data_IF_920754006154
#
_entry.id   IF_920754006154
#
_cell.length_a   1.000
_cell.length_b   1.000
_cell.length_c   1.000
_cell.angle_alpha   90.00
_cell.angle_beta   90.00
_cell.angle_gamma   90.00
#
_symmetry.space_group_name_H-M   'P 1'
#
loop_
_entity.id
_entity.type
_entity.pdbx_description
1 polymer ?
#
# COMPACT_ATOMS: atom_id res chain seq x y z
N UNK A 1 10.34 -10.09 15.74
CA UNK A 1 10.69 -10.70 14.61
C UNK A 1 9.83 -10.38 13.45
N UNK A 2 9.01 -9.55 13.44
CA UNK A 2 7.86 -8.88 12.12
C UNK A 2 8.33 -8.40 10.85
N UNK A 3 10.27 -7.96 10.98
CA UNK A 3 10.58 -7.29 10.24
C UNK A 3 11.14 -8.10 9.26
N UNK A 4 10.44 -9.40 8.41
CA UNK A 4 10.70 -9.70 7.59
C UNK A 4 9.49 -9.85 6.51
N UNK A 5 8.59 -9.26 6.79
CA UNK A 5 7.65 -9.22 5.80
C UNK A 5 7.71 -8.15 4.58
N UNK A 6 7.64 -6.78 5.51
CA UNK A 6 8.11 -5.91 4.82
C UNK A 6 9.21 -5.72 3.97
N UNK A 7 10.01 -6.87 3.91
CA UNK A 7 11.22 -6.59 2.85
C UNK A 7 10.69 -7.44 1.63
N UNK A 8 9.63 -8.89 2.10
CA UNK A 8 9.70 -9.71 1.21
C UNK A 8 7.89 -9.47 0.66
N UNK A 9 7.17 -7.68 1.11
CA UNK A 9 6.42 -7.48 0.37
C UNK A 9 6.89 -6.54 -0.88
N UNK A 10 7.82 -5.51 -0.60
CA UNK A 10 8.49 -4.61 -1.67
C UNK A 10 9.05 -5.70 -2.49
N UNK A 11 9.55 -6.89 -2.38
CA UNK A 11 10.02 -7.66 -3.71
C UNK A 11 9.21 -8.24 -4.75
N UNK A 12 8.23 -8.50 -4.04
CA UNK A 12 6.47 -9.08 -4.47
C UNK A 12 6.36 -7.80 -5.34
N UNK A 13 5.99 -6.27 -5.20
CA UNK A 13 5.41 -5.25 -5.53
C UNK A 13 6.18 -4.98 -7.17
N UNK A 14 7.70 -5.36 -6.70
CA UNK A 14 8.53 -4.42 -7.74
C UNK A 14 8.18 -5.57 -9.03
N UNK A 15 8.19 -6.91 -8.66
CA UNK A 15 8.15 -8.01 -10.32
C UNK A 15 6.78 -7.84 -10.83
N UNK A 16 5.61 -7.41 -10.64
CA UNK A 16 4.54 -7.42 -11.26
C UNK A 16 3.57 -6.28 -11.60
N UNK A 17 4.57 -5.05 -11.38
CA UNK A 17 4.40 -3.53 -11.78
C UNK A 17 4.24 -3.55 -13.47
N UNK A 18 2.98 -2.89 -13.73
CA UNK A 18 2.57 -2.14 -14.76
C UNK A 18 2.35 -0.89 -14.71
N UNK A 19 2.62 0.31 -16.01
CA UNK A 19 2.58 1.75 -16.06
C UNK A 19 1.71 1.67 -17.19
N UNK A 20 0.85 2.93 -16.93
CA UNK A 20 0.24 3.55 -18.31
C UNK A 20 0.24 4.90 -18.27
N UNK A 21 0.47 5.20 -19.30
CA UNK A 21 1.05 7.11 -19.92
C UNK A 21 -0.33 7.31 -20.13
N UNK A 22 -0.34 8.83 -20.07
CA UNK A 22 -1.78 9.90 -20.37
C UNK A 22 -3.12 8.90 -19.14
N UNK A 23 -2.47 8.34 -18.04
CA UNK A 23 -3.58 8.11 -17.19
C UNK A 23 -2.81 8.49 -15.43
N UNK A 24 -4.21 8.22 -14.67
CA UNK A 24 -3.94 9.13 -13.74
C UNK A 24 -4.20 7.68 -12.27
N UNK A 25 -4.20 7.77 -11.04
CA UNK A 25 -4.43 6.83 -9.78
C UNK A 25 -5.74 6.25 -9.94
N UNK A 26 -6.89 7.17 -10.35
CA UNK A 26 -8.01 6.46 -10.40
C UNK A 26 -8.71 5.60 -12.23
N UNK A 27 -7.83 5.98 -13.28
CA UNK A 27 -8.10 5.15 -14.21
C UNK A 27 -7.19 3.44 -13.67
N UNK A 28 -6.62 3.68 -12.86
CA UNK A 28 -5.56 2.35 -12.29
C UNK A 28 -6.50 1.48 -11.74
N UNK A 29 -7.60 2.37 -10.39
CA UNK A 29 -8.86 1.35 -9.60
C UNK A 29 -9.41 1.06 -10.83
N UNK A 30 -9.89 1.97 -11.99
CA UNK A 30 -10.86 1.04 -12.41
C UNK A 30 -10.58 -0.14 -13.09
N UNK A 31 -9.78 -0.14 -13.78
CA UNK A 31 -8.62 -0.76 -14.31
C UNK A 31 -8.43 -2.11 -13.69
N UNK A 32 -8.11 -1.99 -12.18
CA UNK A 32 -7.76 -3.31 -11.45
C UNK A 32 -9.28 -3.67 -11.41
N UNK A 33 -10.55 -2.63 -10.55
CA UNK A 33 -11.69 -3.41 -9.98
C UNK A 33 -12.20 -4.20 -11.26
N UNK A 34 -12.17 -3.80 -12.81
CA UNK A 34 -12.82 -4.63 -14.11
C UNK A 34 -11.81 -6.14 -14.16
N UNK A 35 -10.77 -5.46 -13.96
CA UNK A 35 -9.48 -6.89 -14.20
C UNK A 35 -9.88 -7.97 -13.35
N UNK A 36 -10.03 -7.37 -11.86
CA UNK A 36 -10.52 -8.48 -10.48
C UNK A 36 -11.73 -8.80 -11.27
N UNK A 37 -12.88 -8.18 -11.26
CA UNK A 37 -14.41 -8.66 -12.04
C UNK A 37 -14.04 -10.13 -13.05
N UNK A 38 -13.18 -9.49 -13.88
CA UNK A 38 -13.39 -10.40 -15.67
C UNK A 38 -12.50 -11.50 -14.99
N UNK A 39 -11.14 -12.16 -13.71
CA UNK A 39 -10.86 -13.12 -13.24
C UNK A 39 -11.51 -13.64 -12.66
N UNK A 40 -12.59 -12.87 -11.69
CA UNK A 40 -13.22 -14.17 -10.93
C UNK A 40 -14.56 -14.55 -11.61
N UNK A 41 -14.79 -13.94 -12.86
CA UNK A 41 -15.85 -14.61 -14.06
C UNK A 41 -15.32 -15.70 -14.48
N UNK A 42 -14.03 -15.48 -15.25
CA UNK A 42 -13.86 -16.66 -15.96
C UNK A 42 -13.03 -17.64 -15.51
N UNK A 43 -12.57 -17.37 -14.41
CA UNK A 43 -11.74 -18.55 -13.76
C UNK A 43 -12.94 -19.56 -13.06
N UNK A 44 -14.00 -18.66 -11.70
CA UNK A 44 -14.26 -19.24 -10.80
C UNK A 44 -16.11 -19.66 -11.18
N UNK A 45 -16.44 -19.32 -12.43
CA UNK A 45 -17.83 -18.38 -13.29
C UNK A 45 -18.83 -18.34 -12.14
N UNK A 46 -18.18 -17.11 -11.20
CA UNK A 46 -18.73 -15.86 -10.55
C UNK A 46 -18.06 -14.61 -10.04
N UNK A 47 -18.93 -14.17 -9.29
CA UNK A 47 -18.14 -12.72 -8.84
C UNK A 47 -17.76 -12.69 -7.80
N UNK A 48 -18.42 -14.21 -6.69
CA UNK A 48 -18.45 -14.38 -5.63
C UNK A 48 -17.24 -15.16 -5.42
N UNK A 49 -16.00 -14.62 -4.78
CA UNK A 49 -15.16 -15.41 -4.74
C UNK A 49 -14.61 -16.08 -3.33
N UNK A 50 -14.81 -16.85 -3.05
CA UNK A 50 -14.64 -17.52 -1.57
C UNK A 50 -13.25 -17.61 -1.03
N UNK A 51 -12.76 -17.53 0.38
CA UNK A 51 -11.73 -17.26 0.35
C UNK A 51 -11.27 -17.35 2.07
N UNK A 52 -10.38 -18.50 2.70
CA UNK A 52 -11.12 -18.64 4.32
C UNK A 52 -12.17 -18.51 4.56
N UNK A 53 -12.82 -19.14 4.31
CA UNK A 53 -14.65 -18.79 4.81
C UNK A 53 -15.45 -18.21 4.91
N UNK A 54 -14.96 -16.64 4.01
CA UNK A 54 -15.31 -15.77 3.88
C UNK A 54 -15.17 -15.84 2.28
N UNK A 55 -16.75 -14.78 1.84
CA UNK A 55 -17.18 -14.56 0.66
C UNK A 55 -17.22 -13.04 0.40
N UNK A 56 -16.43 -12.99 -0.68
CA UNK A 56 -16.19 -11.95 -1.08
C UNK A 56 -16.52 -10.90 -2.64
N UNK A 57 -17.60 -10.68 -2.56
CA UNK A 57 -18.41 -9.79 -3.67
C UNK A 57 -17.32 -8.93 -4.78
N UNK A 58 -17.23 -9.26 -6.21
CA UNK A 58 -16.95 -8.62 -6.97
C UNK A 58 -17.38 -8.41 -8.42
N UNK A 59 -19.00 -8.06 -7.46
CA UNK A 59 -19.79 -8.17 -8.94
C UNK A 59 -20.45 -6.62 -8.70
N UNK A 60 -20.31 -6.05 -7.08
CA UNK A 60 -20.67 -5.04 -6.71
C UNK A 60 -19.56 -3.83 -7.16
N UNK A 61 -19.45 -2.74 -7.33
CA UNK A 61 -18.34 -1.80 -7.21
C UNK A 61 -17.53 -1.54 -5.96
N UNK A 62 -16.22 -1.42 -5.96
CA UNK A 62 -15.68 -1.76 -4.89
C UNK A 62 -15.69 -0.23 -4.01
N UNK A 63 -15.58 -0.65 -3.03
CA UNK A 63 -15.44 0.84 -2.15
C UNK A 63 -14.36 1.75 -2.25
N UNK A 64 -14.72 3.07 -2.02
CA UNK A 64 -13.01 3.81 -1.87
C UNK A 64 -13.35 4.68 -0.96
N UNK A 65 -12.13 4.39 0.06
CA UNK A 65 -12.07 5.50 1.14
C UNK A 65 -10.48 6.58 1.23
N UNK A 66 -11.15 7.48 2.03
CA UNK A 66 -9.70 7.99 2.35
C UNK A 66 -8.63 7.06 3.46
N UNK A 67 -7.50 7.38 3.66
CA UNK A 67 -6.96 7.17 4.72
C UNK A 67 -7.68 7.61 6.12
N UNK A 68 -7.76 8.80 5.99
CA UNK A 68 -8.54 10.00 7.36
C UNK A 68 -9.88 9.08 7.51
N UNK A 69 -10.56 8.93 6.20
CA UNK A 69 -11.58 9.25 6.26
C UNK A 69 -12.05 7.62 6.96
N UNK A 70 -11.17 6.20 6.45
CA UNK A 70 -11.58 4.96 7.30
C UNK A 70 -10.77 5.04 8.26
N UNK A 71 -9.79 5.74 8.99
CA UNK A 71 -9.55 5.03 10.73
C UNK A 71 -10.85 6.00 11.36
N UNK A 72 -11.53 7.46 11.02
CA UNK A 72 -12.97 7.57 11.50
C UNK A 72 -14.02 6.76 11.08
N UNK A 73 -14.23 5.82 10.35
CA UNK A 73 -15.36 5.15 9.96
C UNK A 73 -15.18 3.56 10.78
N UNK A 74 -13.60 3.19 11.23
CA UNK A 74 -13.41 2.29 11.69
C UNK A 74 -13.31 2.63 13.91
N UNK A 75 -13.03 3.71 13.73
CA UNK A 75 -13.06 4.07 15.02
C UNK A 75 -13.89 5.11 15.20
N UNK A 76 -15.12 5.11 15.66
CA UNK A 76 -15.93 6.42 15.99
C UNK A 76 -15.59 7.13 17.07
N UNK A 77 -14.97 7.08 17.90
CA UNK A 77 -14.23 7.43 19.16
C UNK A 77 -13.04 8.65 18.76
N UNK A 78 -12.70 8.17 17.63
CA UNK A 78 -11.98 9.10 17.11
C UNK A 78 -11.99 10.69 17.00
N UNK A 79 -11.94 11.88 16.78
CA UNK A 79 -12.45 13.03 16.40
C UNK A 79 -11.71 13.29 15.55
N UNK A 80 -12.08 14.14 13.96
CA UNK A 80 -11.75 14.39 12.95
C UNK A 80 -10.72 15.29 13.31
N UNK A 81 -10.84 16.78 14.46
CA UNK A 81 -10.13 17.84 14.72
C UNK A 81 -8.68 17.18 15.28
N UNK A 82 -8.82 16.03 16.21
CA UNK A 82 -7.89 15.61 17.25
C UNK A 82 -6.78 14.51 16.20
N UNK A 83 -7.32 14.10 15.19
CA UNK A 83 -6.66 13.34 13.82
C UNK A 83 -6.20 13.93 12.88
N UNK A 84 -6.52 15.64 12.86
CA UNK A 84 -5.78 16.56 11.75
C UNK A 84 -4.64 16.85 12.46
N UNK A 85 -4.65 16.83 13.88
CA UNK A 85 -3.83 18.08 14.17
C UNK A 85 -2.22 17.00 14.68
N UNK A 86 -1.42 17.31 14.75
CA UNK A 86 0.28 16.57 15.35
C UNK A 86 -0.16 15.95 16.82
N UNK A 87 -0.10 16.68 17.52
CA UNK A 87 -0.63 16.61 18.74
C UNK A 87 -1.57 15.77 19.47
N UNK A 88 -2.58 15.91 18.59
CA UNK A 88 -3.86 14.77 18.88
C UNK A 88 -3.75 13.63 18.39
N UNK A 89 -3.38 13.61 17.30
CA UNK A 89 -2.86 12.38 16.52
C UNK A 89 -1.52 11.56 17.40
N UNK A 90 -0.52 12.03 17.89
CA UNK A 90 0.08 11.24 18.62
C UNK A 90 -0.63 11.04 20.01
N UNK A 91 -1.50 11.57 20.34
CA UNK A 91 -2.09 11.53 21.49
C UNK A 91 -3.34 10.09 21.19
N UNK A 92 -3.81 10.23 20.55
CA UNK A 92 -4.61 9.02 19.80
C UNK A 92 -3.21 7.37 20.25
N UNK A 93 -2.35 7.79 19.48
CA UNK A 93 -1.53 6.55 18.89
C UNK A 93 -1.05 5.98 20.33
N UNK A 94 -0.65 6.76 21.54
CA UNK A 94 -0.03 6.77 22.58
C UNK A 94 -1.47 5.79 23.33
N UNK A 95 -2.67 6.83 23.19
CA UNK A 95 -3.62 5.84 23.67
C UNK A 95 -3.88 4.16 22.93
N UNK A 96 -3.10 4.01 22.23
CA UNK A 96 -3.45 2.55 20.72
C UNK A 96 -2.29 1.55 21.48
N UNK A 97 -1.76 2.38 22.34
CA UNK A 97 -0.58 1.51 22.65
C UNK A 97 0.99 1.56 21.18
N UNK A 98 0.80 2.40 20.33
CA UNK A 98 1.62 2.69 18.76
C UNK A 98 2.90 2.73 19.41
N UNK A 99 4.07 2.66 19.19
CA UNK A 99 5.30 3.15 19.77
C UNK A 99 5.53 4.04 18.60
N UNK A 100 5.74 5.42 18.68
CA UNK A 100 6.42 5.93 17.05
C UNK A 100 7.67 7.21 17.83
N UNK A 101 8.03 7.13 16.77
CA UNK A 101 9.45 7.50 16.73
C UNK A 101 9.47 8.96 17.11
N UNK A 102 10.38 9.87 17.80
CA UNK A 102 10.62 11.02 17.61
C UNK A 102 10.79 12.44 16.65
N UNK A 103 11.23 11.36 15.60
CA UNK A 103 11.03 12.31 13.68
C UNK A 103 10.07 11.80 13.22
N UNK A 104 8.61 11.22 13.84
CA UNK A 104 7.31 11.19 12.77
C UNK A 104 6.87 12.41 12.86
N UNK A 105 6.18 13.00 11.77
CA UNK A 105 5.28 13.53 11.77
C UNK A 105 3.76 12.84 11.26
N UNK A 106 3.02 14.16 10.96
CA UNK A 106 1.67 13.82 11.16
C UNK A 106 1.14 12.73 10.16
N UNK A 107 1.88 12.70 9.04
CA UNK A 107 1.09 11.92 7.90
C UNK A 107 1.69 10.25 8.50
N UNK A 108 2.84 9.98 9.10
CA UNK A 108 3.55 8.66 9.16
C UNK A 108 2.24 8.35 10.85
N UNK A 109 2.14 9.47 11.92
CA UNK A 109 1.19 8.87 12.71
C UNK A 109 -0.11 8.60 12.21
N UNK A 110 -0.71 9.59 11.27
CA UNK A 110 -1.87 8.46 11.03
C UNK A 110 -1.60 7.46 9.97
N UNK A 111 -0.60 7.00 9.54
CA UNK A 111 -0.64 5.58 8.71
C UNK A 111 -0.27 5.07 9.60
N UNK A 112 0.58 4.82 11.02
CA UNK A 112 0.89 3.77 11.87
C UNK A 112 -0.73 3.55 12.51
N UNK A 113 -1.56 4.56 12.81
CA UNK A 113 -2.98 4.25 13.64
C UNK A 113 -4.03 3.60 12.59
N UNK A 114 -4.11 3.79 10.92
CA UNK A 114 -4.37 2.88 9.79
C UNK A 114 -3.99 1.38 10.05
N UNK A 115 -2.88 1.23 9.87
CA UNK A 115 -2.34 -0.09 10.21
C UNK A 115 -3.08 -0.76 11.40
N UNK A 116 -2.82 -0.17 12.60
CA UNK A 116 -3.06 -0.29 13.59
C UNK A 116 -4.40 -1.17 13.78
N UNK A 117 -5.22 0.08 13.65
CA UNK A 117 -6.81 0.01 13.77
C UNK A 117 -8.01 -0.54 12.17
N UNK A 118 -7.05 -0.57 11.28
CA UNK A 118 -7.99 -0.64 10.07
C UNK A 118 -7.60 -1.88 9.06
N UNK A 119 -6.58 -1.70 8.56
CA UNK A 119 -6.09 -2.45 7.64
C UNK A 119 -6.71 -4.16 7.70
N UNK A 120 -6.61 -4.97 9.04
CA UNK A 120 -7.32 -6.31 9.42
C UNK A 120 -8.79 -6.16 9.46
N UNK A 121 -9.36 -4.98 9.42
CA UNK A 121 -10.85 -4.90 8.79
C UNK A 121 -11.17 -4.78 7.56
N UNK A 122 -10.42 -4.22 6.79
CA UNK A 122 -10.89 -4.18 5.10
C UNK A 122 -11.02 -5.55 4.57
N UNK A 123 -12.45 -6.21 5.00
CA UNK A 123 -12.86 -7.35 4.83
C UNK A 123 -13.13 -7.50 3.27
N UNK A 124 -14.36 -6.17 2.90
CA UNK A 124 -14.42 -6.62 1.62
C UNK A 124 -13.83 -5.62 0.76
N UNK A 125 -13.82 -5.80 -0.60
CA UNK A 125 -12.93 -5.14 -1.46
C UNK A 125 -12.97 -3.77 -1.31
N UNK A 126 -11.78 -2.72 -0.95
CA UNK A 126 -12.09 -1.73 -1.22
C UNK A 126 -10.69 -1.04 -1.66
N UNK A 127 -10.65 0.42 -2.05
CA UNK A 127 -9.80 1.05 -2.43
C UNK A 127 -9.29 1.82 -1.00
N UNK A 128 -8.33 2.25 -0.77
CA UNK A 128 -8.13 3.14 0.27
C UNK A 128 -6.60 4.16 -0.22
N UNK A 129 -7.23 5.45 -0.53
CA UNK A 129 -6.51 6.41 -1.20
C UNK A 129 -6.09 7.17 -0.61
N UNK A 130 -5.23 8.69 -1.10
CA UNK A 130 -5.08 9.83 -0.19
C UNK A 130 -3.86 9.53 0.72
N UNK A 131 -2.80 8.69 0.33
CA UNK A 131 -1.78 8.29 1.64
C UNK A 131 -0.89 9.37 1.60
N UNK A 132 -0.40 10.69 2.65
CA UNK A 132 0.06 10.95 2.90
C UNK A 132 1.65 11.15 2.21
N UNK A 133 2.16 12.53 1.88
CA UNK A 133 2.87 13.17 1.10
C UNK A 133 4.45 11.94 1.94
N UNK A 134 4.26 12.42 3.08
CA UNK A 134 5.60 12.15 3.78
C UNK A 134 5.98 10.07 3.94
N UNK A 135 4.67 9.20 3.45
CA UNK A 135 4.70 7.95 3.64
C UNK A 135 5.02 7.58 1.91
N UNK A 136 5.02 8.62 1.23
CA UNK A 136 4.32 8.00 -0.50
C UNK A 136 5.60 9.16 -1.50
N UNK A 137 6.86 8.55 -1.45
CA UNK A 137 8.17 9.21 -1.89
C UNK A 137 8.01 9.23 -3.58
N UNK A 138 7.33 8.08 -3.82
CA UNK A 138 7.51 8.26 -5.27
C UNK A 138 6.18 8.47 -5.68
N UNK A 139 4.80 8.86 -5.28
CA UNK A 139 3.63 9.35 -5.71
C UNK A 139 3.25 10.99 -5.68
N UNK A 140 2.57 11.31 -6.90
CA UNK A 140 2.32 12.61 -7.31
C UNK A 140 1.76 13.11 -6.14
N UNK A 141 1.85 14.21 -5.78
CA UNK A 141 1.02 15.24 -4.64
C UNK A 141 -0.37 15.30 -5.15
N UNK A 142 -1.53 15.26 -4.41
CA UNK A 142 -2.37 16.01 -4.65
C UNK A 142 -2.81 17.38 -5.09
N UNK A 143 -3.06 17.98 -6.30
CA UNK A 143 -2.85 19.06 -6.41
C UNK A 143 -3.76 19.66 -5.66
N UNK A 144 -4.89 19.53 -5.40
CA UNK A 144 -5.91 20.09 -3.92
C UNK A 144 -5.61 20.12 -2.77
N UNK A 145 -4.77 19.04 -2.07
CA UNK A 145 -4.34 19.01 -0.83
C UNK A 145 -2.91 18.06 -0.95
N UNK A 146 -2.37 19.24 -1.10
CA UNK A 146 -0.62 18.81 -0.89
C UNK A 146 0.09 18.02 0.40
N UNK A 147 -0.90 17.72 0.95
CA UNK A 147 -0.68 17.15 2.09
C UNK A 147 -0.26 15.57 1.98
N UNK A 148 -1.24 15.29 0.83
CA UNK A 148 -1.92 14.03 0.29
C UNK A 148 -1.23 13.83 -0.82
N UNK A 149 -1.03 12.18 -1.21
CA UNK A 149 -0.68 11.64 -2.44
C UNK A 149 -2.06 11.42 -3.45
N UNK A 150 -2.30 11.59 -4.46
CA UNK A 150 -2.67 10.34 -5.70
C UNK A 150 -2.31 8.89 -5.68
N UNK A 151 -2.30 8.65 -4.60
CA UNK A 151 -2.16 7.07 -4.37
C UNK A 151 -3.10 6.02 -3.67
N UNK A 152 -2.90 5.04 -4.25
CA UNK A 152 -4.59 3.86 -3.24
C UNK A 152 -3.28 2.84 -3.07
N UNK A 153 -4.06 2.22 -1.71
CA UNK A 153 -3.72 0.28 -1.73
C UNK A 153 -5.32 0.29 -2.20
N UNK A 154 -5.13 -1.37 -2.17
CA UNK A 154 -6.34 -2.24 -2.51
C UNK A 154 -6.73 -3.57 -1.41
N UNK A 155 -7.62 -3.44 -0.87
CA UNK A 155 -7.50 -4.46 0.31
C UNK A 155 -8.35 -5.11 -0.17
N UNK A 156 -8.19 -6.45 0.29
CA UNK A 156 -9.87 -7.75 0.55
C UNK A 156 -9.67 -8.82 1.53
N UNK A 157 -9.75 -9.10 2.08
CA UNK A 157 -9.65 -10.38 3.08
C UNK A 157 -8.60 -9.73 4.30
N UNK A 158 -8.52 -8.02 4.65
CA UNK A 158 -7.66 -7.86 5.82
C UNK A 158 -6.25 -7.61 5.18
N UNK A 159 -5.97 -8.10 3.96
CA UNK A 159 -4.87 -7.95 3.40
C UNK A 159 -4.84 -6.89 1.90
N UNK A 160 -3.84 -6.15 2.08
CA UNK A 160 -2.75 -5.29 0.81
C UNK A 160 -2.86 -6.26 -0.69
N UNK A 161 -3.78 -6.18 -1.78
CA UNK A 161 -3.38 -7.04 -2.81
C UNK A 161 -2.51 -6.20 -3.97
N UNK A 162 -2.66 -4.72 -4.19
CA UNK A 162 -2.35 -3.70 -4.64
C UNK A 162 -2.03 -2.94 -4.34
N UNK A 163 -0.67 -1.96 -4.81
CA UNK A 163 -0.25 -0.65 -4.60
C UNK A 163 -0.40 0.19 -5.92
N UNK A 164 -0.69 1.39 -5.83
CA UNK A 164 -0.75 2.27 -7.02
C UNK A 164 -0.81 3.43 -7.12
N UNK A 165 -0.13 3.92 -7.73
CA UNK A 165 -0.48 6.02 -7.70
C UNK A 165 0.15 6.29 -8.87
N UNK A 166 -0.17 7.88 -9.34
CA UNK A 166 0.23 8.70 -10.30
C UNK A 166 1.42 8.88 -9.95
N UNK A 167 2.34 8.26 -10.83
CA UNK A 167 3.90 8.79 -10.90
C UNK A 167 4.31 10.30 -10.57
N UNK A 168 5.25 10.76 -9.25
CA UNK A 168 5.69 11.84 -9.12
C UNK A 168 6.94 12.14 -11.06
N UNK A 169 6.31 12.76 -11.65
CA UNK A 169 7.28 13.17 -12.75
C UNK A 169 7.94 14.37 -13.00
N UNK A 170 7.77 15.20 -11.87
CA UNK A 170 9.01 16.20 -11.48
C UNK A 170 10.17 16.02 -11.06
N UNK A 171 11.49 16.00 -11.69
CA UNK A 171 12.60 16.13 -11.22
C UNK A 171 12.89 16.38 -9.86
N UNK A 172 12.80 18.12 -9.82
CA UNK A 172 13.10 19.08 -8.93
C UNK A 172 12.29 18.29 -7.67
N UNK A 173 10.92 18.58 -7.64
CA UNK A 173 10.11 17.44 -6.08
C UNK A 173 10.62 15.72 -5.34
N UNK A 174 10.93 15.16 -7.06
CA UNK A 174 11.85 14.18 -6.65
C UNK A 174 13.00 13.97 -5.88
N UNK A 175 14.18 14.85 -6.57
CA UNK A 175 15.14 15.00 -5.85
C UNK A 175 15.17 15.35 -4.00
N UNK A 176 14.01 16.45 -4.32
CA UNK A 176 14.12 17.03 -2.69
C UNK A 176 13.47 15.62 -1.54
N UNK A 177 12.47 15.08 -2.46
CA UNK A 177 12.10 14.11 -1.44
C UNK A 177 13.17 12.63 -1.33
N UNK A 178 13.69 12.58 -1.76
CA UNK A 178 14.93 11.63 -2.00
C UNK A 178 15.97 12.58 -0.99
N UNK A 179 16.14 13.46 -0.78
CA UNK A 179 17.23 14.25 0.02
C UNK A 179 16.58 14.19 1.73
N UNK A 180 15.06 13.88 1.53
CA UNK A 180 14.35 13.83 2.89
C UNK A 180 14.63 12.35 3.49
N UNK A 181 14.46 11.41 2.27
CA UNK A 181 14.43 10.57 2.82
C UNK A 181 16.11 9.37 3.01
N UNK A 182 17.05 10.48 2.62
CA UNK A 182 18.56 10.01 3.19
C UNK A 182 18.77 10.44 4.26
N UNK A 183 18.06 11.81 5.14
CA UNK A 183 17.85 11.96 6.29
C UNK A 183 17.43 11.41 7.21
N UNK A 184 16.24 10.60 7.13
CA UNK A 184 15.22 10.06 7.70
C UNK A 184 16.24 9.03 7.96
N UNK A 185 16.66 8.33 6.68
CA UNK A 185 17.72 6.84 7.14
C UNK A 185 18.97 6.83 7.66
N UNK A 186 19.44 8.24 7.53
CA UNK A 186 21.02 8.55 8.51
C UNK A 186 19.98 8.86 10.30
N UNK A 187 18.78 9.50 10.42
CA UNK A 187 17.98 8.84 11.63
C UNK A 187 17.68 7.87 12.01
N UNK A 188 18.13 6.62 11.39
CA UNK A 188 17.69 5.80 11.62
C UNK A 188 16.29 4.68 11.11
N UNK A 189 15.96 5.62 10.01
CA UNK A 189 14.78 4.99 9.31
C UNK A 189 15.71 3.38 8.13
N UNK A 190 15.50 2.23 8.66
CA UNK A 190 16.10 1.48 8.00
C UNK A 190 15.03 1.43 6.92
N UNK A 191 14.30 1.48 6.62
CA UNK A 191 13.00 1.26 5.47
C UNK A 191 13.21 2.36 4.44
N UNK A 192 13.86 3.46 4.93
CA UNK A 192 14.11 5.01 3.49
C UNK A 192 14.97 4.82 2.96
N UNK A 193 14.89 5.13 1.85
CA UNK A 193 15.79 5.30 0.51
C UNK A 193 16.74 5.97 0.15
N UNK A 194 17.92 5.06 -0.48
CA UNK A 194 18.83 5.92 -0.94
C UNK A 194 18.88 6.71 -1.58
N UNK A 195 19.81 8.07 -1.93
CA UNK A 195 19.61 8.84 -3.08
C UNK A 195 20.13 8.16 -4.79
N UNK A 196 19.02 8.47 -5.54
CA UNK A 196 19.26 8.16 -6.95
C UNK A 196 19.37 8.81 -7.68
N UNK A 197 20.83 9.06 -8.07
CA UNK A 197 20.36 10.18 -9.29
C UNK A 197 20.32 9.68 -10.39
N UNK A 198 20.50 8.27 -10.52
CA UNK A 198 20.41 7.86 -12.53
C UNK A 198 19.07 7.86 -12.32
N UNK A 199 18.09 7.53 -11.34
CA UNK A 199 16.48 8.25 -12.09
C UNK A 199 16.01 9.53 -11.63
N UNK A 200 16.91 10.42 -10.96
CA UNK A 200 16.50 11.80 -10.94
C UNK A 200 17.25 12.26 -12.74
N UNK A 201 17.97 11.87 -13.14
CA UNK A 201 18.25 12.31 -14.31
C UNK A 201 17.70 11.64 -15.75
N UNK A 202 16.80 10.58 -15.56
CA UNK A 202 16.16 9.78 -16.37
C UNK A 202 15.03 10.85 -15.78
N UNK A 203 14.18 11.07 -14.76
CA UNK A 203 13.03 12.13 -14.92
C UNK A 203 13.10 13.56 -15.88
N UNK A 204 14.75 14.18 -15.61
CA UNK A 204 14.93 15.23 -16.44
C UNK A 204 14.74 15.52 -18.26
N UNK A 205 14.93 13.61 -18.67
CA UNK A 205 14.40 13.41 -20.19
C UNK A 205 13.09 13.59 -20.27
N UNK A 206 12.14 14.02 -19.30
CA UNK A 206 10.59 13.81 -19.25
C UNK A 206 10.66 12.48 -18.92
N UNK A 207 8.93 12.62 -18.14
CA UNK A 207 7.80 11.23 -18.26
C UNK A 207 6.42 12.05 -18.48
N UNK A 208 6.07 11.75 -19.57
CA UNK A 208 4.64 12.13 -19.14
C UNK A 208 3.62 11.82 -18.27
N UNK A 209 2.62 12.14 -17.99
CA UNK A 209 1.58 12.14 -16.86
C UNK A 209 1.29 10.45 -17.51
N UNK A 210 1.37 9.85 -16.17
CA UNK A 210 2.05 8.37 -16.34
C UNK A 210 1.28 7.79 -14.63
N UNK A 211 0.47 6.80 -14.56
CA UNK A 211 0.32 6.15 -13.65
C UNK A 211 0.75 4.68 -13.58
N UNK A 212 1.50 4.17 -12.13
CA UNK A 212 1.99 2.75 -12.28
C UNK A 212 1.34 2.43 -10.49
N UNK A 213 0.98 0.85 -11.04
CA UNK A 213 0.45 0.30 -10.12
C UNK A 213 1.05 -1.33 -9.94
N UNK A 214 1.34 -2.03 -8.74
CA UNK A 214 1.84 -3.57 -8.37
C UNK A 214 0.72 -4.07 -7.46
N UNK A 215 0.56 -5.47 -8.79
CA UNK A 215 -0.46 -6.48 -8.23
C UNK A 215 0.20 -7.43 -7.20
N UNK A 216 0.12 -7.80 -6.24
CA UNK A 216 0.78 -9.10 -5.40
C UNK A 216 0.25 -10.49 -5.78
N UNK A 217 0.55 -11.02 -7.70
CA UNK A 217 -0.18 -12.24 -7.64
C UNK A 217 -0.18 -13.46 -6.70
N UNK A 218 1.31 -13.32 -6.16
CA UNK A 218 0.23 -14.73 -5.06
C UNK A 218 -0.48 -14.40 -4.62
N UNK A 219 -0.59 -13.27 -3.73
CA UNK A 219 -1.63 -12.86 -2.82
C UNK A 219 -2.99 -12.97 -3.50
N UNK A 220 -3.45 -13.00 -4.71
CA UNK A 220 -4.52 -13.03 -5.65
C UNK A 220 -4.76 -14.08 -5.99
N UNK A 221 -3.59 -15.24 -6.38
CA UNK A 221 -3.78 -16.90 -6.50
C UNK A 221 -3.96 -17.17 -5.08
N UNK A 222 -3.36 -16.84 -4.07
CA UNK A 222 -3.91 -17.20 -2.76
C UNK A 222 -5.73 -16.67 -2.73
N UNK A 223 -5.88 -16.03 -3.12
CA UNK A 223 -7.68 -15.76 -2.68
C UNK A 223 -8.46 -15.84 -3.53
N UNK A 224 -8.27 -16.31 -5.11
CA UNK A 224 -8.93 -17.20 -5.93
C UNK A 224 -8.61 -18.44 -5.64
N UNK A 225 -7.46 -19.00 -5.25
CA UNK A 225 -7.64 -20.93 -5.27
C UNK A 225 -7.83 -21.35 -3.60
N UNK A 226 -8.46 -20.34 -2.94
CA UNK A 226 -8.52 -20.01 -1.07
C UNK A 226 -7.44 -20.89 -0.93
N UNK A 227 -5.79 -20.91 -1.20
CA UNK A 227 -4.62 -21.53 -0.50
C UNK A 227 -4.49 -20.39 0.56
N UNK A 228 -4.27 -20.69 2.00
CA UNK A 228 -4.11 -19.90 3.40
C UNK A 228 -2.58 -19.62 3.15
N UNK A 229 -1.75 -20.05 2.60
CA UNK A 229 -0.58 -19.72 2.76
C UNK A 229 0.25 -19.83 0.98
N UNK A 230 1.26 -18.46 1.30
CA UNK A 230 1.95 -18.31 -0.36
C UNK A 230 3.05 -19.57 -0.27
N UNK A 231 3.35 -20.47 0.52
CA UNK A 231 3.85 -21.36 0.03
C UNK A 231 3.44 -22.69 -0.88
N UNK A 232 1.54 -22.41 -0.88
CA UNK A 232 1.25 -23.52 -1.82
C UNK A 232 0.70 -23.18 -2.94
N UNK A 233 1.33 -21.31 -3.31
CA UNK A 233 1.06 -21.11 -4.52
C UNK A 233 2.24 -20.65 -5.53
N UNK A 234 3.38 -20.38 -4.51
CA UNK A 234 4.85 -20.72 -5.20
C UNK A 234 5.65 -21.79 -5.90
N UNK A 235 5.84 -21.37 -6.80
CA UNK A 235 6.31 -23.02 -7.98
C UNK A 235 7.52 -23.10 -7.08
N UNK A 236 8.36 -22.76 -6.92
CA UNK A 236 9.60 -23.02 -6.19
C UNK A 236 10.02 -22.23 -4.89
N UNK A 237 9.18 -22.74 -3.57
CA UNK A 237 8.96 -21.63 -2.42
C UNK A 237 10.66 -22.37 -2.00
N UNK A 238 11.63 -21.28 -0.73
CA UNK A 238 12.76 -21.45 -0.32
C UNK A 238 12.30 -22.12 0.93
N UNK A 239 12.44 -23.31 1.11
CA UNK A 239 12.76 -23.99 2.14
C UNK A 239 13.39 -24.36 3.11
N UNK A 240 13.21 -24.30 4.20
CA UNK A 240 14.91 -24.80 5.36
C UNK A 240 15.41 -25.87 4.97
N UNK A 241 16.93 -25.76 5.02
CA UNK A 241 17.75 -26.94 4.93
C UNK A 241 17.45 -27.59 5.90
N UNK A 242 17.30 -28.83 5.70
CA UNK A 242 16.80 -30.05 6.80
C UNK A 242 18.20 -30.49 7.60
N UNK A 243 18.32 -30.16 8.77
CA UNK A 243 19.36 -30.07 9.48
C UNK A 243 19.29 -31.94 9.82
N UNK A 244 19.77 -32.79 9.59
CA UNK A 244 20.14 -34.10 9.60
C UNK A 244 20.19 -34.19 11.32
N UNK A 245 19.03 -34.42 11.81
CA UNK A 245 20.11 -34.81 13.69
C UNK A 245 19.79 -36.05 13.81
N UNK A 246 20.93 -36.31 13.31
CA UNK A 246 21.78 -37.25 13.51
C UNK A 246 23.30 -37.59 13.78
N UNK A 247 23.63 -36.54 14.44
CA UNK A 247 24.75 -36.74 14.79
C UNK A 247 24.85 -36.16 16.72
#
# INVERSE_FOLDING_TARGET
PTHSTGRRQRQMCIRDRFYQAYADYNDLMDITEDLLRQLATDLLGTTDVESEGNTYDFGNPFARMTVFDSILHFNPDIKAEELADEAGARKIAEGLDIPLKDGYGLGKVQIEIFEKTVEHRLMDPTFITEYPTEVSPLARRNDANPFVTDRFEFFVGGREIANGFSELNDAEDQAERFKLQVEEKDAGDDEAMHYDADYIRALEFGLPPTAGEGIGIDRLVMLLTDSPSIRDVILFPHMRVEVDKSE
#
